data_IF_927211584131
#
_entry.id   IF_927211584131
#
_cell.length_a   1.000
_cell.length_b   1.000
_cell.length_c   1.000
_cell.angle_alpha   90.00
_cell.angle_beta   90.00
_cell.angle_gamma   90.00
#
_symmetry.space_group_name_H-M   'P 1'
#
loop_
_entity.id
_entity.type
_entity.pdbx_description
1 polymer ?
#
# COMPACT_ATOMS: atom_id res chain seq x y z
N UNK A 1 14.89 3.18 25.87
CA UNK A 1 15.40 2.91 24.67
C UNK A 1 15.10 4.22 24.05
N UNK A 2 15.84 4.84 23.27
CA UNK A 2 15.10 6.10 22.40
C UNK A 2 14.93 5.45 20.74
N UNK A 3 13.66 6.12 20.70
CA UNK A 3 12.47 5.49 19.83
C UNK A 3 12.79 6.77 19.03
N UNK A 4 12.96 8.03 19.03
CA UNK A 4 13.68 8.84 18.13
C UNK A 4 14.92 9.53 17.79
N UNK A 5 14.91 9.53 16.35
CA UNK A 5 15.75 9.51 15.66
C UNK A 5 15.77 11.34 15.07
N UNK A 6 17.23 11.99 15.03
CA UNK A 6 16.86 13.56 14.69
C UNK A 6 16.27 13.50 13.11
N UNK A 7 16.17 14.58 12.87
CA UNK A 7 15.72 15.07 11.76
C UNK A 7 17.19 15.32 10.56
N UNK A 8 18.40 15.66 10.95
CA UNK A 8 19.17 15.30 10.60
C UNK A 8 19.56 13.77 10.15
N UNK A 9 19.44 12.73 10.92
CA UNK A 9 19.32 11.19 10.43
C UNK A 9 18.62 11.25 9.53
N UNK A 10 16.93 11.44 9.57
CA UNK A 10 15.95 11.45 8.59
C UNK A 10 16.68 11.92 7.14
N UNK A 11 17.13 13.38 7.09
CA UNK A 11 17.50 13.96 6.06
C UNK A 11 19.60 12.97 5.17
N UNK A 12 19.97 12.31 6.26
CA UNK A 12 20.85 11.67 5.44
C UNK A 12 20.60 10.59 4.94
N UNK A 13 19.63 9.81 5.80
CA UNK A 13 19.03 8.13 5.16
C UNK A 13 18.27 8.67 4.13
N UNK A 14 17.54 9.71 3.52
CA UNK A 14 16.54 9.88 2.46
C UNK A 14 17.92 10.45 1.29
N UNK A 15 19.01 10.89 1.71
CA UNK A 15 19.92 11.30 0.51
C UNK A 15 20.65 10.08 0.10
N UNK A 16 20.73 9.40 1.13
CA UNK A 16 21.38 7.69 1.00
C UNK A 16 20.79 7.10 0.32
N UNK A 17 19.32 6.80 -0.04
CA UNK A 17 18.29 6.44 -0.58
C UNK A 17 18.29 6.22 -1.45
N UNK A 18 18.06 8.31 -2.17
CA UNK A 18 18.10 8.59 -3.46
C UNK A 18 19.10 8.29 -4.52
N UNK A 19 20.27 8.48 -3.83
CA UNK A 19 21.83 8.87 -4.69
C UNK A 19 21.71 7.02 -4.93
N UNK A 20 21.15 6.13 -4.28
CA UNK A 20 21.60 4.42 -4.55
C UNK A 20 20.41 4.19 -5.47
N UNK A 21 18.98 4.45 -5.43
CA UNK A 21 18.06 4.21 -6.25
C UNK A 21 18.09 5.29 -7.48
N UNK A 22 19.00 6.26 -7.15
CA UNK A 22 18.59 7.21 -8.64
C UNK A 22 20.09 6.50 -9.74
N UNK A 23 20.99 6.03 -8.68
CA UNK A 23 22.03 4.93 -9.77
C UNK A 23 21.39 3.56 -10.81
N UNK A 24 20.52 2.88 -9.84
CA UNK A 24 20.22 1.39 -9.96
C UNK A 24 19.51 1.93 -10.56
N UNK A 25 18.21 2.93 -10.57
CA UNK A 25 16.82 3.03 -11.81
C UNK A 25 17.11 3.83 -12.70
N UNK A 26 18.54 4.22 -12.99
CA UNK A 26 19.14 4.78 -14.26
C UNK A 26 19.34 3.60 -14.63
N UNK A 27 19.89 2.69 -14.73
CA UNK A 27 20.91 1.28 -15.45
C UNK A 27 19.50 0.47 -15.34
N UNK A 28 18.69 0.52 -14.27
CA UNK A 28 17.17 -0.84 -15.09
C UNK A 28 16.52 -0.20 -15.93
N UNK A 29 16.43 1.06 -16.02
CA UNK A 29 15.83 1.90 -17.53
C UNK A 29 16.70 1.33 -18.39
N UNK A 30 17.94 1.62 -19.04
CA UNK A 30 18.66 0.88 -19.72
C UNK A 30 18.24 -0.58 -20.32
N UNK A 31 18.24 -1.43 -18.78
CA UNK A 31 18.65 -2.93 -19.11
C UNK A 31 16.96 -3.40 -19.63
N UNK A 32 15.92 -2.41 -18.81
CA UNK A 32 14.37 -2.72 -19.10
C UNK A 32 14.27 -2.21 -21.23
N UNK A 33 14.81 -1.24 -21.82
CA UNK A 33 14.56 -1.04 -23.14
C UNK A 33 15.95 -2.03 -24.07
N UNK A 34 16.78 -2.47 -23.47
CA UNK A 34 17.50 -3.82 -24.05
C UNK A 34 16.77 -4.75 -24.23
N UNK A 35 16.01 -5.00 -23.62
CA UNK A 35 14.82 -6.38 -23.27
C UNK A 35 13.59 -6.05 -23.82
N UNK A 36 13.27 -4.75 -23.73
CA UNK A 36 12.19 -4.55 -24.94
C UNK A 36 11.87 -3.01 -24.89
N UNK A 37 11.84 -2.45 -26.38
CA UNK A 37 11.72 -0.92 -26.75
C UNK A 37 10.26 -0.52 -25.70
N UNK A 38 9.24 -1.32 -25.90
CA UNK A 38 8.34 -0.95 -24.78
C UNK A 38 8.24 -1.41 -23.16
N UNK A 39 8.87 -1.96 -23.22
CA UNK A 39 8.92 -1.57 -21.59
C UNK A 39 9.52 -0.60 -20.79
N UNK A 40 8.56 0.82 -20.13
CA UNK A 40 9.20 1.27 -19.85
C UNK A 40 9.18 1.71 -18.20
N UNK A 41 10.30 1.56 -17.58
CA UNK A 41 10.59 1.71 -16.31
C UNK A 41 10.59 3.49 -16.10
N UNK A 42 9.90 4.21 -15.82
CA UNK A 42 10.54 5.46 -14.82
C UNK A 42 11.75 5.31 -14.04
N UNK A 43 12.69 6.28 -14.20
CA UNK A 43 14.35 6.31 -13.27
C UNK A 43 13.53 7.02 -11.95
N UNK A 44 12.28 7.92 -11.96
CA UNK A 44 11.75 8.17 -10.24
C UNK A 44 10.74 6.99 -9.93
N UNK A 45 10.88 7.36 -8.57
CA UNK A 45 10.23 6.66 -7.53
C UNK A 45 9.16 7.28 -6.46
N UNK A 46 8.52 6.99 -6.37
CA UNK A 46 7.48 7.29 -5.04
C UNK A 46 8.12 6.79 -3.71
N UNK A 47 8.35 7.39 -3.26
CA UNK A 47 8.40 6.90 -1.48
C UNK A 47 7.00 6.70 -1.04
N UNK A 48 6.60 5.50 -0.29
CA UNK A 48 5.43 5.42 0.63
C UNK A 48 5.34 6.52 1.71
N UNK A 49 4.13 6.62 2.08
CA UNK A 49 4.13 7.27 3.38
C UNK A 49 4.20 6.47 4.83
N UNK A 50 5.05 5.41 5.14
CA UNK A 50 5.72 4.48 5.86
C UNK A 50 7.00 5.33 5.83
N UNK A 51 7.29 5.81 4.94
CA UNK A 51 8.98 5.80 4.87
C UNK A 51 8.62 8.22 4.69
N UNK A 52 7.82 8.54 5.29
CA UNK A 52 7.85 10.08 5.54
C UNK A 52 8.41 10.29 6.89
N UNK A 53 8.70 10.94 7.68
CA UNK A 53 8.84 12.41 8.66
C UNK A 53 7.46 12.26 9.57
N UNK A 54 7.34 10.80 10.73
CA UNK A 54 6.45 11.09 11.66
C UNK A 54 5.62 10.16 11.80
N UNK A 55 5.91 9.08 11.08
CA UNK A 55 5.73 7.36 11.21
C UNK A 55 6.43 6.20 11.59
N UNK A 56 7.94 6.68 11.17
CA UNK A 56 9.38 6.11 11.17
C UNK A 56 9.17 6.19 13.19
N UNK A 57 10.21 5.11 13.72
CA UNK A 57 10.16 5.02 15.42
C UNK A 57 11.50 4.74 15.22
N UNK A 58 12.53 4.83 16.01
CA UNK A 58 13.96 4.33 16.52
C UNK A 58 14.86 4.73 15.29
N UNK A 59 14.87 4.32 14.02
CA UNK A 59 16.07 4.61 13.05
C UNK A 59 15.08 4.42 11.48
N UNK A 60 15.24 5.34 10.51
CA UNK A 60 14.89 6.08 8.83
C UNK A 60 15.57 4.65 8.61
N UNK A 61 15.43 3.38 8.81
CA UNK A 61 15.86 2.18 8.52
C UNK A 61 15.25 1.12 7.34
N UNK A 62 14.34 1.09 7.30
CA UNK A 62 13.25 1.41 5.87
C UNK A 62 12.37 1.99 5.50
N UNK A 63 12.86 1.25 4.05
CA UNK A 63 11.79 2.25 2.92
C UNK A 63 10.92 1.69 1.72
N UNK A 64 9.92 2.06 1.49
CA UNK A 64 9.28 1.46 0.22
C UNK A 64 9.31 2.09 -0.81
N UNK A 65 9.58 1.33 -2.48
CA UNK A 65 9.86 2.61 -3.14
C UNK A 65 8.76 1.93 -4.30
N UNK A 66 7.83 2.18 -4.59
CA UNK A 66 7.43 2.30 -6.15
C UNK A 66 7.66 2.80 -7.20
N UNK A 67 8.10 1.70 -8.05
CA UNK A 67 8.76 2.33 -9.31
C UNK A 67 7.66 1.60 -10.60
N UNK A 68 7.52 2.96 -10.80
CA UNK A 68 6.02 2.54 -12.26
C UNK A 68 7.04 2.27 -13.37
N UNK A 69 6.44 1.21 -13.47
CA UNK A 69 6.48 1.06 -15.49
C UNK A 69 5.39 0.92 -16.23
N UNK A 70 5.65 1.03 -17.45
CA UNK A 70 4.82 0.69 -18.77
C UNK A 70 4.98 -0.40 -19.96
N UNK A 71 3.87 -1.04 -20.20
CA UNK A 71 3.79 -1.81 -21.42
C UNK A 71 3.14 -1.18 -21.98
N UNK A 72 4.08 -0.61 -23.57
CA UNK A 72 3.66 0.38 -24.55
C UNK A 72 3.02 -0.29 -25.29
N UNK A 73 1.87 0.46 -25.99
CA UNK A 73 0.92 -0.45 -26.90
C UNK A 73 0.18 -1.83 -26.54
N UNK A 74 -0.02 -1.78 -25.81
CA UNK A 74 -0.87 -2.94 -24.73
C UNK A 74 -2.21 -2.26 -25.00
N UNK A 75 -3.33 -2.71 -25.09
CA UNK A 75 -4.91 -2.24 -24.57
C UNK A 75 -5.07 -3.03 -23.66
N UNK A 76 -4.85 -2.48 -22.59
CA UNK A 76 -5.17 -3.41 -21.48
C UNK A 76 -6.95 -2.69 -21.01
N UNK A 77 -7.77 -4.29 -20.05
CA UNK A 77 -8.53 -4.20 -19.61
C UNK A 77 -8.80 -5.02 -18.72
N UNK A 78 -9.11 -4.16 -17.34
CA UNK A 78 -9.01 -4.19 -15.70
C UNK A 78 -10.34 -5.21 -15.39
N UNK A 79 -10.15 -6.25 -14.93
CA UNK A 79 -11.24 -6.99 -14.75
C UNK A 79 -11.16 -7.37 -13.18
N UNK A 80 -12.54 -7.13 -12.45
CA UNK A 80 -12.39 -7.39 -11.33
C UNK A 80 -12.48 -8.77 -11.04
N UNK A 81 -11.99 -9.54 -9.88
CA UNK A 81 -11.27 -10.64 -9.47
C UNK A 81 -12.60 -11.38 -8.70
N UNK A 82 -13.02 -12.70 -8.66
CA UNK A 82 -14.06 -12.99 -8.15
C UNK A 82 -13.35 -14.60 -7.39
N UNK A 83 -14.13 -14.45 -6.10
CA UNK A 83 -13.55 -16.28 -5.13
C UNK A 83 -14.55 -17.00 -5.80
N UNK A 84 -14.54 -18.13 -5.05
CA UNK A 84 -15.09 -19.31 -5.38
C UNK A 84 -16.57 -19.12 -5.58
N UNK A 85 -17.14 -18.75 -4.58
CA UNK A 85 -18.64 -18.15 -4.79
C UNK A 85 -18.93 -17.14 -5.60
N UNK A 86 -18.14 -16.45 -6.01
CA UNK A 86 -18.66 -15.61 -6.94
C UNK A 86 -18.54 -13.95 -6.48
N UNK A 87 -18.49 -13.84 -5.01
CA UNK A 87 -18.09 -12.42 -4.65
C UNK A 87 -16.73 -12.11 -5.26
N UNK A 88 -17.04 -10.40 -5.57
CA UNK A 88 -15.96 -9.86 -5.72
C UNK A 88 -15.05 -9.53 -4.85
N UNK A 89 -13.39 -9.53 -4.70
CA UNK A 89 -12.33 -9.32 -4.07
C UNK A 89 -12.04 -7.92 -4.40
N UNK A 90 -12.28 -7.53 -3.30
CA UNK A 90 -12.09 -6.01 -3.44
C UNK A 90 -10.72 -5.44 -3.48
N UNK A 91 -10.44 -4.32 -4.51
CA UNK A 91 -8.93 -3.82 -4.50
C UNK A 91 -7.73 -4.91 -5.21
N UNK A 92 -8.60 -6.40 -6.36
CA UNK A 92 -7.96 -7.52 -7.05
C UNK A 92 -8.53 -7.33 -8.45
N UNK A 93 -7.50 -7.34 -9.23
CA UNK A 93 -7.66 -7.36 -10.36
C UNK A 93 -7.11 -8.13 -10.99
N UNK A 94 -7.01 -8.43 -12.69
CA UNK A 94 -6.47 -9.26 -13.65
C UNK A 94 -6.49 -8.03 -14.97
N UNK A 95 -5.54 -8.45 -15.79
CA UNK A 95 -5.26 -7.45 -16.86
C UNK A 95 -5.51 -8.13 -17.94
N UNK A 96 -6.19 -8.11 -18.64
CA UNK A 96 -6.84 -8.82 -19.87
C UNK A 96 -6.26 -8.32 -21.07
N UNK A 97 -5.19 -8.58 -21.96
CA UNK A 97 -4.85 -7.84 -23.27
C UNK A 97 -5.72 -7.71 -24.26
N UNK A 98 -6.24 -6.63 -25.08
CA UNK A 98 -7.32 -6.66 -25.86
C UNK A 98 -6.96 -7.17 -27.39
N UNK A 99 -5.53 -6.79 -27.77
CA UNK A 99 -4.81 -6.53 -29.22
C UNK A 99 -3.31 -7.38 -28.82
N UNK A 100 -3.79 -8.75 -28.81
CA UNK A 100 -2.34 -9.84 -28.28
C UNK A 100 -1.90 -10.16 -29.78
N UNK A 101 -2.38 -9.81 -30.85
CA UNK A 101 -1.74 -10.32 -32.28
C UNK A 101 -0.02 -8.65 -31.97
N UNK A 102 0.21 -7.78 -31.07
CA UNK A 102 0.82 -7.28 -31.24
C UNK A 102 2.48 -7.51 -30.22
N UNK A 103 1.96 -8.61 -29.52
CA UNK A 103 2.83 -9.68 -28.64
C UNK A 103 4.28 -9.92 -29.35
N UNK A 104 4.37 -10.65 -30.73
CA UNK A 104 5.31 -11.31 -31.36
C UNK A 104 6.05 -10.35 -32.03
N UNK A 105 5.68 -9.04 -32.29
CA UNK A 105 6.27 -8.41 -32.81
C UNK A 105 7.08 -7.18 -31.46
N UNK A 106 6.43 -6.68 -30.73
CA UNK A 106 6.55 -5.93 -29.76
C UNK A 106 6.86 -6.63 -28.73
N UNK A 107 6.82 -7.28 -28.37
CA UNK A 107 7.17 -8.20 -26.92
C UNK A 107 7.47 -9.54 -26.86
N UNK A 108 8.31 -9.85 -27.83
CA UNK A 108 8.87 -11.23 -28.38
C UNK A 108 9.35 -12.19 -27.11
N UNK A 109 10.90 -11.20 -26.36
CA UNK A 109 11.40 -11.65 -25.45
C UNK A 109 10.11 -11.85 -23.95
N UNK A 110 9.08 -10.88 -24.03
CA UNK A 110 8.27 -11.39 -22.59
C UNK A 110 7.61 -12.49 -22.76
N UNK A 111 7.46 -12.61 -24.47
CA UNK A 111 5.91 -13.87 -24.56
C UNK A 111 6.74 -15.48 -24.60
N UNK A 112 8.41 -15.32 -25.09
CA UNK A 112 9.39 -16.23 -24.23
C UNK A 112 9.64 -16.59 -22.94
N UNK A 113 9.33 -15.41 -22.40
CA UNK A 113 9.40 -15.76 -20.70
C UNK A 113 8.08 -16.06 -20.20
N UNK A 114 6.84 -16.06 -20.79
CA UNK A 114 5.64 -16.65 -20.77
C UNK A 114 5.16 -15.31 -19.40
N UNK A 115 5.08 -13.85 -19.77
CA UNK A 115 4.49 -12.93 -19.08
C UNK A 115 3.07 -13.09 -20.01
N UNK A 116 3.03 -13.33 -20.69
CA UNK A 116 1.14 -13.37 -21.23
C UNK A 116 1.04 -15.26 -21.51
N UNK A 117 -0.32 -15.09 -20.99
CA UNK A 117 -1.23 -16.85 -21.18
C UNK A 117 -2.25 -16.30 -21.45
N UNK A 118 -2.63 -17.73 -22.27
CA UNK A 118 -3.92 -18.03 -22.87
C UNK A 118 -5.13 -17.32 -21.92
N UNK A 119 -6.19 -17.18 -22.29
CA UNK A 119 -7.33 -16.66 -21.14
C UNK A 119 -8.27 -17.60 -21.58
N UNK A 120 -8.71 -18.37 -20.96
CA UNK A 120 -9.68 -19.79 -21.62
C UNK A 120 -11.01 -19.68 -21.29
N UNK A 121 -11.43 -18.23 -20.73
CA UNK A 121 -12.47 -17.55 -20.66
C UNK A 121 -13.12 -17.15 -21.97
N UNK A 122 -14.03 -17.94 -22.65
CA UNK A 122 -14.62 -16.95 -23.92
C UNK A 122 -15.27 -15.96 -23.39
N UNK A 123 -14.42 -14.71 -24.25
CA UNK A 123 -15.02 -13.33 -24.31
C UNK A 123 -15.92 -13.62 -25.31
N UNK A 124 -16.96 -13.47 -24.94
CA UNK A 124 -17.61 -13.14 -26.26
C UNK A 124 -18.35 -11.89 -26.49
N UNK A 125 -17.35 -10.84 -26.59
CA UNK A 125 -17.73 -9.50 -27.30
C UNK A 125 -18.60 -9.47 -28.26
N UNK A 126 -19.77 -8.84 -27.65
CA UNK A 126 -20.33 -8.56 -28.82
C UNK A 126 -20.12 -7.28 -29.40
N UNK A 127 -19.76 -7.18 -30.70
CA UNK A 127 -19.65 -6.39 -31.85
C UNK A 127 -21.41 -5.60 -32.02
N UNK A 128 -21.11 -4.36 -30.93
CA UNK A 128 -23.08 -3.83 -31.47
C UNK A 128 -23.22 -3.21 -32.82
N UNK A 129 -21.94 -3.36 -33.87
CA UNK A 129 -22.49 -3.14 -35.52
C UNK A 129 -22.87 -4.54 -36.29
N UNK A 130 -22.25 -5.90 -35.92
CA UNK A 130 -22.48 -6.87 -36.99
C UNK A 130 -23.36 -8.29 -36.23
N UNK A 131 -23.12 -8.23 -35.23
CA UNK A 131 -23.86 -9.58 -34.58
C UNK A 131 -22.77 -10.48 -34.45
N UNK A 132 -21.98 -10.40 -34.45
CA UNK A 132 -20.63 -11.90 -35.19
C UNK A 132 -19.77 -12.03 -33.69
N UNK A 133 -19.89 -12.81 -33.84
CA UNK A 133 -19.16 -13.60 -32.20
C UNK A 133 -18.00 -13.66 -32.81
N UNK A 134 -16.92 -13.08 -32.75
CA UNK A 134 -15.46 -13.41 -33.02
C UNK A 134 -14.60 -14.11 -31.90
N UNK A 135 -14.15 -15.30 -31.67
CA UNK A 135 -12.82 -15.62 -31.08
C UNK A 135 -11.73 -14.93 -31.15
N UNK A 136 -11.77 -13.95 -30.70
CA UNK A 136 -10.46 -13.17 -30.36
C UNK A 136 -9.80 -13.80 -29.24
N UNK A 137 -8.92 -14.60 -29.52
CA UNK A 137 -7.60 -14.89 -28.87
C UNK A 137 -7.56 -13.95 -27.74
N UNK A 138 -7.55 -14.31 -26.44
CA UNK A 138 -7.16 -12.70 -25.97
C UNK A 138 -6.49 -13.48 -24.79
N UNK A 139 -5.47 -12.78 -24.15
CA UNK A 139 -3.99 -13.13 -22.74
C UNK A 139 -4.43 -12.29 -21.88
N UNK A 140 -4.08 -12.88 -21.03
CA UNK A 140 -3.98 -12.11 -19.38
C UNK A 140 -2.40 -11.98 -19.12
N UNK A 141 -2.15 -10.96 -18.13
CA UNK A 141 -0.69 -10.56 -17.61
C UNK A 141 -0.21 -11.34 -16.66
N UNK A 142 0.71 -12.33 -16.54
CA UNK A 142 1.45 -12.90 -15.51
C UNK A 142 1.74 -12.70 -14.54
N UNK A 143 1.70 -12.40 -13.48
CA UNK A 143 2.17 -11.06 -13.18
C UNK A 143 3.49 -12.00 -12.25
N UNK A 144 3.52 -13.24 -11.90
CA UNK A 144 4.78 -14.35 -11.25
C UNK A 144 5.61 -14.28 -12.31
N UNK A 145 5.17 -14.74 -13.50
CA UNK A 145 6.34 -14.68 -14.37
C UNK A 145 7.03 -13.28 -14.77
N UNK A 146 6.20 -12.19 -15.27
CA UNK A 146 6.55 -10.57 -14.97
C UNK A 146 7.69 -10.30 -13.95
N UNK A 147 7.18 -10.99 -12.54
CA UNK A 147 8.02 -10.94 -11.41
C UNK A 147 9.45 -11.48 -11.10
N UNK A 148 9.17 -12.84 -11.87
CA UNK A 148 10.17 -13.58 -11.77
C UNK A 148 11.00 -14.14 -12.64
N UNK A 149 10.89 -13.93 -13.57
CA UNK A 149 11.29 -13.82 -14.86
C UNK A 149 12.38 -12.50 -15.38
N UNK A 150 11.31 -11.51 -15.22
CA UNK A 150 11.65 -10.18 -15.87
C UNK A 150 12.11 -9.33 -14.98
N UNK A 151 11.52 -8.83 -13.80
CA UNK A 151 12.01 -7.76 -12.87
C UNK A 151 13.06 -8.06 -12.13
N UNK A 152 12.78 -9.44 -11.52
CA UNK A 152 14.47 -10.20 -10.85
C UNK A 152 15.09 -10.30 -11.53
N UNK A 153 15.31 -10.81 -12.61
CA UNK A 153 16.43 -10.57 -13.92
C UNK A 153 17.05 -9.52 -14.18
N UNK A 154 15.91 -8.23 -14.38
CA UNK A 154 16.73 -7.14 -14.44
C UNK A 154 17.23 -6.19 -13.22
N UNK A 155 17.02 -6.52 -12.56
CA UNK A 155 17.45 -6.03 -11.05
C UNK A 155 18.84 -6.70 -10.96
N UNK A 156 18.93 -7.79 -11.18
CA UNK A 156 19.91 -8.77 -11.04
C UNK A 156 21.41 -8.24 -11.90
N UNK A 157 20.94 -8.17 -13.03
CA UNK A 157 21.87 -7.61 -14.21
C UNK A 157 21.94 -6.13 -13.74
N UNK A 158 21.13 -4.82 -13.48
CA UNK A 158 21.27 -3.99 -12.80
C UNK A 158 22.51 -4.00 -11.67
N UNK A 159 22.18 -4.46 -10.51
CA UNK A 159 23.08 -4.74 -9.38
C UNK A 159 24.50 -4.92 -9.93
N UNK A 160 24.55 -6.38 -10.63
CA UNK A 160 26.07 -6.34 -11.06
C UNK A 160 26.21 -5.19 -11.89
N UNK A 161 26.05 -4.26 -12.51
CA UNK A 161 26.54 -3.45 -13.76
C UNK A 161 27.02 -1.88 -12.47
N UNK A 162 26.25 -1.97 -11.69
CA UNK A 162 26.35 -0.57 -10.81
C UNK A 162 27.00 -0.98 -9.94
N UNK A 163 27.76 -2.40 -9.16
CA UNK A 163 28.50 -2.57 -7.96
C UNK A 163 29.48 -1.81 -7.74
N UNK A 164 30.14 -1.75 -8.84
CA UNK A 164 31.63 -0.50 -8.99
C UNK A 164 31.41 0.55 -8.68
N UNK A 165 29.94 1.01 -9.05
CA UNK A 165 29.91 2.68 -9.37
C UNK A 165 29.15 2.73 -7.71
N UNK A 166 28.32 2.08 -7.23
CA UNK A 166 28.04 2.40 -5.99
C UNK A 166 29.35 2.14 -4.69
N UNK A 167 30.40 1.21 -4.70
CA UNK A 167 31.41 0.83 -3.74
C UNK A 167 31.91 1.64 -3.79
N UNK A 168 32.41 2.77 -4.79
CA UNK A 168 33.19 3.92 -5.23
C UNK A 168 32.80 5.39 -4.47
N UNK A 169 31.35 5.17 -4.36
CA UNK A 169 30.29 6.07 -3.59
C UNK A 169 29.80 5.93 -1.92
N UNK A 170 30.87 4.76 -1.64
CA UNK A 170 30.81 3.95 0.07
C UNK A 170 28.86 3.61 0.07
N UNK A 171 28.69 3.10 -0.94
CA UNK A 171 27.72 2.28 -0.54
C UNK A 171 28.03 1.00 -0.87
N UNK A 172 27.48 -0.14 0.24
CA UNK A 172 27.41 -2.18 0.33
C UNK A 172 26.33 -2.14 0.23
N UNK A 173 25.83 -2.31 -1.50
CA UNK A 173 24.15 -2.79 -1.50
C UNK A 173 23.91 -4.30 -2.02
N UNK A 174 23.47 -4.97 -1.05
CA UNK A 174 23.16 -6.20 -1.17
C UNK A 174 21.46 -6.52 -2.10
N UNK A 175 21.06 -7.85 -2.02
CA UNK A 175 20.21 -7.61 -2.45
C UNK A 175 19.20 -8.91 -1.73
N UNK A 176 18.51 -8.72 -0.91
CA UNK A 176 17.40 -9.99 0.19
C UNK A 176 16.76 -10.85 -0.78
N UNK A 177 16.03 -11.81 -0.40
CA UNK A 177 15.81 -13.06 -1.49
C UNK A 177 14.34 -13.39 -1.16
N UNK A 178 13.62 -12.02 0.01
CA UNK A 178 12.36 -12.18 0.18
C UNK A 178 11.28 -11.92 -1.13
N UNK A 179 10.15 -12.37 -1.53
CA UNK A 179 8.90 -12.00 -2.74
C UNK A 179 8.26 -11.57 -1.94
N UNK A 180 7.27 -10.72 -2.33
CA UNK A 180 7.15 -10.46 -3.90
C UNK A 180 7.68 -8.77 -3.85
N UNK A 181 8.36 -8.41 -3.08
CA UNK A 181 8.98 -7.12 -2.92
C UNK A 181 10.70 -7.31 -3.83
N UNK A 182 11.49 -6.79 -4.46
CA UNK A 182 12.93 -6.75 -4.58
C UNK A 182 13.43 -6.43 -3.47
N UNK A 183 13.71 -6.66 -2.61
CA UNK A 183 14.49 -5.79 -1.20
C UNK A 183 15.79 -5.65 -1.62
N UNK A 184 16.14 -4.73 -1.26
CA UNK A 184 17.66 -4.29 -1.26
C UNK A 184 18.13 -3.45 0.11
N UNK A 185 19.61 -4.01 0.61
CA UNK A 185 19.93 -3.70 1.81
C UNK A 185 21.18 -2.79 1.30
N UNK A 186 21.42 -1.19 2.12
CA UNK A 186 22.14 -0.55 1.74
C UNK A 186 22.91 -0.42 2.74
N UNK A 187 24.31 -0.16 2.83
CA UNK A 187 25.08 -0.44 4.21
C UNK A 187 26.08 1.38 3.71
N UNK A 188 26.50 2.22 4.61
CA UNK A 188 26.78 3.00 4.39
C UNK A 188 27.35 3.61 5.52
N UNK A 189 27.63 5.46 5.60
CA UNK A 189 28.50 5.60 6.60
C UNK A 189 27.28 6.11 7.85
N UNK A 190 26.13 5.72 7.80
CA UNK A 190 25.08 5.47 8.66
C UNK A 190 25.29 4.33 9.90
N UNK A 191 24.87 4.62 10.96
CA UNK A 191 24.82 3.59 11.93
C UNK A 191 24.02 2.26 11.83
N UNK A 192 23.18 2.28 10.77
CA UNK A 192 22.74 1.20 10.72
C UNK A 192 22.63 0.87 9.36
N UNK A 193 22.10 -0.39 8.64
CA UNK A 193 21.47 -0.58 6.75
C UNK A 193 20.68 0.10 7.50
N UNK A 194 19.91 0.05 6.01
CA UNK A 194 18.65 1.05 5.09
C UNK A 194 18.41 -0.40 4.51
N UNK A 195 17.28 -1.10 4.75
CA UNK A 195 16.61 -1.68 4.12
C UNK A 195 15.04 -0.82 2.74
N UNK A 196 15.53 -1.31 1.60
CA UNK A 196 14.37 -0.90 0.86
C UNK A 196 13.78 -1.58 -0.06
N UNK A 197 12.43 -1.88 0.11
CA UNK A 197 11.38 -2.44 -0.73
C UNK A 197 10.97 -2.18 -2.15
N UNK A 198 11.90 -2.50 -2.78
CA UNK A 198 11.65 -2.10 -4.57
C UNK A 198 10.20 -2.88 -4.89
N UNK A 199 9.45 -2.28 -5.64
CA UNK A 199 7.98 -2.53 -5.54
C UNK A 199 7.68 -1.85 -7.10
N UNK A 200 7.92 -3.44 -8.30
CA UNK A 200 7.30 -2.48 -9.28
C UNK A 200 6.15 -2.42 -9.94
N UNK A 201 5.82 -1.16 -10.51
CA UNK A 201 4.18 -0.23 -10.42
C UNK A 201 3.94 -0.12 -11.76
N UNK A 202 3.33 -1.09 -12.29
CA UNK A 202 2.25 -1.03 -13.51
C UNK A 202 1.58 0.31 -13.53
N UNK A 203 1.83 1.15 -14.14
CA UNK A 203 0.91 2.54 -14.33
C UNK A 203 -0.33 2.58 -15.21
N UNK A 204 -1.36 2.91 -14.45
CA UNK A 204 -2.83 2.54 -14.60
C UNK A 204 -3.60 3.57 -15.13
N UNK A 205 -2.21 4.70 -15.05
CA UNK A 205 -2.96 6.07 -15.18
C UNK A 205 -2.96 7.60 -14.23
N UNK A 206 -3.53 8.54 -14.57
CA UNK A 206 -3.22 9.53 -13.68
C UNK A 206 -4.96 9.64 -12.90
N UNK A 207 -5.11 10.41 -11.99
CA UNK A 207 -6.48 10.60 -11.57
C UNK A 207 -6.48 11.81 -10.91
N UNK A 208 -7.45 12.98 -11.27
CA UNK A 208 -7.48 14.44 -10.87
C UNK A 208 -8.84 14.72 -10.08
N UNK A 209 -8.03 14.48 -8.42
CA UNK A 209 -9.12 14.72 -7.55
C UNK A 209 -9.30 16.44 -7.47
N UNK A 210 -10.34 16.85 -7.27
CA UNK A 210 -10.86 18.16 -6.45
C UNK A 210 -11.04 17.67 -4.32
N UNK A 211 -10.00 18.09 -3.78
CA UNK A 211 -9.82 18.21 -2.62
C UNK A 211 -10.42 19.40 -1.80
N UNK A 212 -11.65 18.88 -1.40
CA UNK A 212 -12.70 19.90 -0.61
C UNK A 212 -11.70 20.85 0.38
N UNK A 213 -12.28 22.46 0.68
CA UNK A 213 -11.50 23.22 1.43
C UNK A 213 -11.84 22.93 2.77
N UNK A 214 -12.68 21.94 3.35
CA UNK A 214 -13.36 21.57 4.66
C UNK A 214 -12.30 20.46 4.47
N UNK A 215 -11.73 19.80 4.05
CA UNK A 215 -10.70 18.76 4.40
C UNK A 215 -9.01 19.62 4.18
N UNK A 216 -8.96 20.14 3.62
CA UNK A 216 -7.71 21.01 3.65
C UNK A 216 -7.26 22.01 4.37
N UNK A 217 -6.36 22.48 5.05
CA UNK A 217 -5.57 23.68 5.23
C UNK A 217 -5.44 25.07 4.52
N UNK A 218 -5.88 25.10 3.22
CA UNK A 218 -5.78 26.00 2.38
C UNK A 218 -7.17 26.98 2.03
N UNK A 219 -7.09 27.74 1.51
CA UNK A 219 -8.27 28.50 1.10
C UNK A 219 -8.91 28.23 -0.05
N UNK A 220 -10.03 27.54 -0.37
CA UNK A 220 -10.61 27.02 -1.30
C UNK A 220 -10.36 25.64 -1.71
N UNK A 221 -11.10 24.77 -2.84
CA UNK A 221 -10.86 23.14 -3.40
C UNK A 221 -9.33 23.31 -3.42
N UNK A 222 -8.25 22.23 -3.64
CA UNK A 222 -7.30 22.37 -4.06
C UNK A 222 -7.53 21.04 -5.13
N UNK A 223 -6.89 21.20 -6.73
CA UNK A 223 -6.92 19.60 -7.31
C UNK A 223 -5.67 19.20 -7.43
N UNK A 224 -5.68 17.59 -7.06
CA UNK A 224 -4.39 17.33 -6.99
C UNK A 224 -4.58 15.63 -7.97
N UNK A 225 -3.50 15.23 -7.77
CA UNK A 225 -3.50 14.21 -9.50
C UNK A 225 -2.83 13.03 -8.35
N UNK A 226 -3.64 12.15 -8.43
CA UNK A 226 -2.95 10.87 -7.95
C UNK A 226 -2.47 9.68 -8.80
N UNK A 227 -1.06 8.98 -9.23
CA UNK A 227 -0.73 8.50 -10.12
C UNK A 227 -1.67 7.15 -9.39
N UNK A 228 -2.00 6.00 -9.94
CA UNK A 228 -2.77 5.08 -10.42
C UNK A 228 -1.68 3.56 -10.55
N UNK A 229 -1.90 2.63 -9.44
CA UNK A 229 -0.57 1.44 -9.95
C UNK A 229 -1.21 0.64 -9.28
N UNK A 230 -0.82 -0.79 -10.65
CA UNK A 230 -1.38 -2.41 -10.19
C UNK A 230 0.22 -3.14 -9.58
N UNK A 231 -0.30 -3.07 -8.77
CA UNK A 231 0.91 -4.16 -8.25
C UNK A 231 0.79 -5.79 -8.32
N UNK A 232 1.48 -6.09 -8.41
CA UNK A 232 1.57 -7.61 -8.65
C UNK A 232 1.73 -8.21 -7.42
N UNK A 233 0.71 -9.40 -7.25
CA UNK A 233 0.23 -10.13 -6.29
C UNK A 233 0.52 -11.46 -6.61
N UNK A 234 1.11 -12.31 -5.92
CA UNK A 234 0.43 -14.19 -6.31
C UNK A 234 0.08 -14.76 -4.80
N UNK A 235 -0.45 -15.32 -5.03
CA UNK A 235 -1.43 -16.39 -3.82
C UNK A 235 -0.25 -17.20 -2.98
N UNK A 236 0.26 -16.56 -1.89
CA UNK A 236 0.73 -17.56 -1.07
C UNK A 236 -0.09 -18.44 -0.56
N UNK A 237 0.48 -20.08 -0.23
CA UNK A 237 -0.45 -21.38 -0.66
C UNK A 237 -1.69 -21.69 0.79
N UNK A 238 -1.85 -20.70 1.54
CA UNK A 238 -2.79 -20.43 1.97
C UNK A 238 -3.73 -19.43 2.23
N UNK A 239 -4.29 -18.82 1.31
CA UNK A 239 -5.63 -17.98 0.95
C UNK A 239 -6.19 -18.74 0.24
N UNK A 240 -7.17 -19.73 0.84
CA UNK A 240 -8.19 -20.28 -0.37
C UNK A 240 -9.35 -19.76 -0.59
N UNK A 241 -9.44 -18.46 -1.06
CA UNK A 241 -10.46 -17.69 -1.44
C UNK A 241 -10.55 -17.40 -3.43
N UNK A 242 -9.39 -17.57 -3.28
CA UNK A 242 -8.59 -17.55 -4.63
C UNK A 242 -9.06 -18.77 -5.52
N UNK A 243 -9.60 -18.61 -6.71
CA UNK A 243 -9.73 -19.70 -7.90
C UNK A 243 -8.38 -19.88 -8.05
N UNK A 244 -7.99 -20.98 -8.34
CA UNK A 244 -6.27 -21.51 -8.62
C UNK A 244 -6.32 -21.02 -10.35
N UNK A 245 -7.11 -20.81 -11.35
CA UNK A 245 -6.71 -20.35 -12.36
C UNK A 245 -5.85 -18.36 -12.22
N UNK A 246 -6.50 -17.90 -11.52
CA UNK A 246 -6.68 -16.50 -11.40
C UNK A 246 -4.33 -16.40 -10.35
N UNK A 247 -3.77 -17.50 -9.65
CA UNK A 247 -3.32 -17.47 -8.83
C UNK A 247 -2.03 -16.49 -9.57
N UNK A 248 -1.81 -16.65 -10.23
CA UNK A 248 -0.33 -15.80 -11.10
C UNK A 248 -0.50 -14.80 -12.17
N UNK A 249 -2.14 -14.31 -11.68
CA UNK A 249 -2.52 -13.20 -12.80
C UNK A 249 -3.10 -11.85 -11.68
N UNK A 250 -2.62 -12.08 -10.28
CA UNK A 250 -3.73 -11.03 -9.90
C UNK A 250 -2.85 -9.83 -9.49
N UNK A 251 -3.37 -8.87 -9.67
CA UNK A 251 -3.03 -7.53 -9.45
C UNK A 251 -3.50 -6.73 -8.53
N UNK A 252 -3.22 -6.19 -7.38
CA UNK A 252 -3.62 -5.56 -6.20
C UNK A 252 -3.47 -3.44 -7.07
N UNK A 253 -4.62 -2.86 -6.63
CA UNK A 253 -4.61 -1.52 -7.08
C UNK A 253 -3.77 -1.32 -5.56
N UNK A 254 -3.46 0.09 -5.77
CA UNK A 254 -2.59 0.92 -4.97
C UNK A 254 -2.90 1.98 -4.62
N UNK A 255 -2.70 1.87 -3.03
CA UNK A 255 -3.58 3.34 -2.59
C UNK A 255 -2.61 4.15 -1.85
N UNK A 256 -0.97 3.76 -2.39
CA UNK A 256 0.07 4.13 -1.40
C UNK A 256 -0.17 5.86 -2.11
N UNK A 257 -0.59 6.09 -2.77
CA UNK A 257 -0.36 7.72 -3.13
C UNK A 257 -1.61 8.43 -2.60
N UNK A 258 -2.71 8.01 -2.44
CA UNK A 258 -3.67 8.58 -1.61
C UNK A 258 -3.33 8.73 -0.02
N UNK A 259 -3.18 7.34 0.44
CA UNK A 259 -2.12 7.36 1.84
C UNK A 259 -1.16 8.33 1.85
N UNK A 260 -0.30 8.56 1.45
CA UNK A 260 0.58 9.85 1.63
C UNK A 260 -0.19 11.47 1.64
N UNK A 261 -0.95 11.40 0.80
CA UNK A 261 -1.56 12.60 1.32
C UNK A 261 -2.54 13.06 2.29
N UNK A 262 -3.23 11.89 2.99
CA UNK A 262 -3.86 11.78 4.46
C UNK A 262 -2.81 12.08 5.01
N UNK A 263 -1.23 11.45 5.00
CA UNK A 263 -0.32 11.74 6.21
C UNK A 263 0.38 13.35 5.65
N UNK A 264 0.06 14.03 4.69
CA UNK A 264 -0.07 15.15 4.24
C UNK A 264 -0.06 16.34 4.73
N UNK A 265 -1.84 16.69 4.64
CA UNK A 265 -2.63 16.50 5.54
C UNK A 265 -2.53 17.08 6.94
N UNK A 266 -1.59 15.97 7.49
CA UNK A 266 -1.47 16.44 8.82
C UNK A 266 -0.18 16.70 9.05
N UNK A 267 0.85 17.46 8.32
CA UNK A 267 1.69 18.18 8.26
C UNK A 267 1.66 19.69 8.94
N UNK A 268 0.51 20.20 8.23
CA UNK A 268 -0.14 21.82 8.80
C UNK A 268 -1.56 21.43 9.71
N UNK A 269 -1.72 20.73 9.84
CA UNK A 269 -3.02 20.31 11.02
C UNK A 269 -2.85 20.09 12.24
N UNK A 270 -2.84 20.66 13.31
CA UNK A 270 -2.19 20.87 14.68
C UNK A 270 -2.86 19.35 15.21
N UNK A 271 -4.25 19.06 15.13
CA UNK A 271 -5.13 17.71 15.36
C UNK A 271 -4.86 16.81 14.88
N UNK A 272 -4.95 16.60 13.44
CA UNK A 272 -4.29 15.71 12.80
C UNK A 272 -2.74 15.53 12.92
N UNK A 273 -1.78 16.26 13.78
CA UNK A 273 -0.41 15.63 14.42
C UNK A 273 -0.72 15.08 15.59
N UNK A 274 -2.12 15.50 16.17
CA UNK A 274 -1.94 14.83 17.58
C UNK A 274 -2.17 13.00 17.46
N UNK A 275 -3.05 12.84 16.14
CA UNK A 275 -3.53 11.26 15.88
C UNK A 275 -2.09 10.57 14.96
N UNK A 276 -1.26 11.33 14.50
CA UNK A 276 0.15 11.02 14.10
C UNK A 276 1.15 10.66 15.46
N UNK A 277 1.03 11.60 16.33
CA UNK A 277 2.19 11.20 17.56
C UNK A 277 1.25 10.04 18.06
N UNK A 278 -0.03 9.59 18.37
CA UNK A 278 -0.46 8.46 19.27
C UNK A 278 -0.12 6.93 18.64
N UNK A 279 -0.61 7.16 16.85
CA UNK A 279 0.28 6.21 16.10
C UNK A 279 1.60 5.88 15.49
N UNK A 280 2.64 7.03 16.63
CA UNK A 280 4.07 6.66 17.00
C UNK A 280 4.01 6.27 18.01
N UNK A 281 3.11 6.29 19.16
CA UNK A 281 3.09 6.15 20.43
C UNK A 281 2.81 4.48 20.65
N UNK A 282 1.89 4.01 19.64
CA UNK A 282 1.50 2.60 19.56
C UNK A 282 2.11 1.62 18.43
N UNK A 283 2.93 2.14 17.94
CA UNK A 283 3.94 1.41 17.25
C UNK A 283 5.26 1.61 18.11
N UNK A 284 5.75 2.21 18.82
CA UNK A 284 6.45 1.61 19.99
C UNK A 284 6.05 1.05 21.32
N UNK A 285 4.51 0.81 21.24
CA UNK A 285 4.20 -0.51 22.53
C UNK A 285 4.02 -1.44 21.85
N UNK A 286 3.51 -1.36 20.61
CA UNK A 286 3.06 -3.00 19.65
C UNK A 286 4.70 -3.10 19.37
N UNK A 287 6.14 -2.53 19.39
CA UNK A 287 7.81 -3.36 19.35
C UNK A 287 7.45 -3.80 20.70
N UNK A 288 7.68 -3.29 21.47
CA UNK A 288 8.15 -3.44 22.77
C UNK A 288 6.95 -5.09 23.72
N UNK A 289 5.58 -4.45 22.91
CA UNK A 289 4.76 -5.88 23.75
C UNK A 289 5.46 -7.47 22.55
N UNK A 290 5.73 -7.15 21.30
CA UNK A 290 6.12 -8.36 20.45
C UNK A 290 7.56 -8.76 21.23
N UNK A 291 8.44 -7.90 21.40
CA UNK A 291 9.19 -8.50 22.49
C UNK A 291 9.06 -9.77 23.38
N UNK A 292 8.10 -9.63 24.02
CA UNK A 292 7.22 -10.20 24.79
C UNK A 292 6.48 -11.47 24.37
N UNK A 293 6.31 -11.50 23.40
CA UNK A 293 5.39 -12.30 22.58
C UNK A 293 3.85 -12.29 22.78
N UNK A 294 3.46 -10.96 23.03
CA UNK A 294 1.99 -10.69 23.05
C UNK A 294 1.65 -10.75 21.76
N UNK A 295 0.54 -11.46 21.52
CA UNK A 295 0.05 -11.80 20.85
C UNK A 295 -0.93 -10.70 19.99
N UNK A 296 -1.54 -9.99 20.52
CA UNK A 296 -2.45 -8.95 19.93
C UNK A 296 -1.36 -8.04 19.15
N UNK A 297 0.44 -7.47 20.43
CA UNK A 297 1.05 -6.60 19.39
C UNK A 297 1.78 -7.95 18.14
N UNK A 298 1.64 -8.86 17.87
CA UNK A 298 2.29 -9.83 17.08
C UNK A 298 1.48 -9.50 15.80
N UNK A 299 -0.16 -9.73 15.82
CA UNK A 299 -0.95 -9.37 15.09
C UNK A 299 -0.63 -8.45 14.42
N UNK A 300 -0.55 -7.03 14.98
CA UNK A 300 -0.52 -5.59 14.15
C UNK A 300 0.96 -5.02 13.43
N UNK A 301 0.72 -5.03 12.27
CA UNK A 301 1.81 -4.61 11.69
C UNK A 301 1.32 -3.16 11.77
N UNK A 302 2.52 -2.29 11.11
CA UNK A 302 2.48 -1.24 10.51
C UNK A 302 1.78 -0.33 10.10
N UNK A 303 1.02 -1.00 9.14
CA UNK A 303 0.08 -1.08 8.01
C UNK A 303 -1.30 -1.21 9.13
N UNK A 304 -1.56 -1.70 9.60
CA UNK A 304 -2.71 -2.10 10.54
C UNK A 304 -2.73 -0.69 11.77
N UNK A 305 -1.76 -0.59 12.34
CA UNK A 305 -1.94 0.78 12.88
C UNK A 305 -2.06 2.06 12.11
N UNK A 306 -1.41 2.40 11.14
CA UNK A 306 -2.00 3.12 9.75
C UNK A 306 -2.78 3.53 9.21
N UNK A 307 -3.49 2.33 8.91
CA UNK A 307 -5.39 2.02 9.04
C UNK A 307 -6.09 2.77 10.04
N UNK A 308 -5.84 2.38 10.92
CA UNK A 308 -6.32 2.95 12.27
C UNK A 308 -6.52 4.85 12.76
N UNK A 309 -4.77 4.93 11.92
CA UNK A 309 -5.20 6.05 12.00
C UNK A 309 -5.46 6.83 11.04
N UNK A 310 -5.62 6.53 9.97
CA UNK A 310 -6.55 7.17 8.78
C UNK A 310 -8.04 7.20 9.61
N UNK A 311 -8.53 6.01 9.90
CA UNK A 311 -9.98 6.79 10.52
C UNK A 311 -9.83 7.29 11.54
N UNK A 312 -9.19 7.44 12.52
CA UNK A 312 -9.00 8.03 13.30
C UNK A 312 -8.96 10.02 12.45
N UNK A 313 -7.88 10.21 11.50
CA UNK A 313 -8.48 11.53 10.96
C UNK A 313 -9.54 11.99 10.08
N UNK A 314 -9.96 10.59 9.32
CA UNK A 314 -11.29 11.13 8.66
C UNK A 314 -12.17 11.29 10.18
N UNK A 315 -12.33 10.37 11.14
CA UNK A 315 -13.50 10.26 12.33
C UNK A 315 -13.75 11.70 12.61
N UNK A 316 -12.73 12.17 13.50
CA UNK A 316 -12.53 13.05 14.53
C UNK A 316 -11.80 14.33 13.47
N UNK A 317 -11.57 15.04 12.48
CA UNK A 317 -10.85 15.32 11.87
C UNK A 317 -11.84 16.16 10.64
N UNK A 318 -12.22 15.51 9.89
CA UNK A 318 -13.16 16.15 8.75
C UNK A 318 -14.43 16.23 9.10
N UNK A 319 -14.59 17.87 8.83
CA UNK A 319 -15.64 18.27 9.59
C UNK A 319 -16.83 17.57 8.88
N UNK A 320 -17.04 17.14 7.90
CA UNK A 320 -18.26 16.41 6.80
C UNK A 320 -18.58 15.43 7.70
N UNK A 321 -17.41 14.62 8.34
CA UNK A 321 -17.56 13.35 8.93
C UNK A 321 -17.46 13.23 10.28
N UNK A 322 -16.84 14.08 10.97
CA UNK A 322 -17.07 14.13 12.50
C UNK A 322 -18.05 14.78 12.97
N UNK A 323 -18.99 14.54 14.29
CA UNK A 323 -19.83 15.43 15.04
C UNK A 323 -19.71 16.84 15.22
N UNK A 324 -20.73 17.82 15.38
CA UNK A 324 -20.87 19.09 14.57
C UNK A 324 -19.97 19.41 15.97
N UNK A 325 -18.73 20.87 15.84
CA UNK A 325 -18.15 21.59 17.06
C UNK A 325 -17.15 20.33 17.65
N UNK A 326 -17.29 19.02 16.68
CA UNK A 326 -15.96 18.67 17.95
C UNK A 326 -14.77 18.89 17.36
N UNK A 327 -13.81 19.02 18.91
CA UNK A 327 -12.88 19.11 18.90
C UNK A 327 -11.27 18.15 19.46
N UNK A 328 -10.77 17.79 19.03
CA UNK A 328 -9.94 16.93 19.32
C UNK A 328 -8.78 17.40 20.20
N UNK A 329 -8.94 17.80 21.38
CA UNK A 329 -8.03 18.07 22.28
C UNK A 329 -6.67 17.54 22.53
N UNK A 330 -6.09 16.70 22.61
CA UNK A 330 -4.69 16.74 22.91
C UNK A 330 -4.33 15.08 22.16
N UNK A 331 -3.05 14.69 22.43
CA UNK A 331 -2.46 13.23 21.56
C UNK A 331 -2.79 12.18 22.81
N UNK A 332 -3.46 12.82 24.15
CA UNK A 332 -3.87 11.44 25.18
C UNK A 332 -5.18 11.41 24.62
N UNK A 333 -6.28 11.91 24.28
CA UNK A 333 -7.51 11.91 23.95
C UNK A 333 -7.71 11.30 22.62
N UNK A 334 -6.22 11.58 21.85
CA UNK A 334 -6.06 10.53 20.32
C UNK A 334 -6.09 9.42 20.34
N UNK A 335 -5.14 9.00 21.48
CA UNK A 335 -3.95 7.85 21.83
C UNK A 335 -5.79 6.95 22.65
N UNK A 336 -6.59 7.83 23.10
CA UNK A 336 -8.00 7.12 23.95
C UNK A 336 -8.53 6.41 22.61
N UNK A 337 -8.75 7.70 21.51
CA UNK A 337 -9.91 6.79 20.29
C UNK A 337 -9.04 5.35 19.66
N UNK A 338 -7.75 5.88 19.45
CA UNK A 338 -6.98 4.99 18.61
C UNK A 338 -6.88 3.42 19.60
N UNK A 339 -6.68 3.41 20.87
CA UNK A 339 -7.01 2.33 22.12
C UNK A 339 -8.61 2.22 21.64
N UNK A 340 -9.49 2.60 21.76
CA UNK A 340 -10.57 2.26 21.64
C UNK A 340 -10.96 1.35 20.29
N UNK A 341 -10.74 1.95 19.28
CA UNK A 341 -10.90 1.53 18.02
C UNK A 341 -10.23 0.15 17.84
N UNK A 342 -8.97 0.18 18.13
CA UNK A 342 -8.10 -1.18 18.44
C UNK A 342 -9.43 -2.00 19.00
N UNK A 343 -9.21 -2.03 20.30
CA UNK A 343 -10.35 -2.71 21.54
C UNK A 343 -11.75 -3.29 20.63
N UNK A 344 -12.24 -2.54 19.61
CA UNK A 344 -13.39 -2.80 19.38
C UNK A 344 -13.04 -4.19 18.09
N UNK A 345 -11.81 -3.57 16.93
CA UNK A 345 -11.69 -4.21 16.28
C UNK A 345 -10.94 -5.78 16.49
N UNK A 346 -10.55 -6.01 17.70
CA UNK A 346 -10.46 -7.31 17.99
C UNK A 346 -11.33 -7.72 19.00
N UNK A 347 -12.18 -7.14 19.47
CA UNK A 347 -13.32 -7.58 19.78
C UNK A 347 -14.38 -8.37 18.40
N UNK A 348 -14.50 -7.45 17.55
CA UNK A 348 -15.21 -7.71 15.92
C UNK A 348 -14.37 -8.49 15.37
N UNK A 349 -13.45 -9.09 15.50
CA UNK A 349 -12.10 -9.74 14.89
C UNK A 349 -12.38 -8.93 13.04
N UNK A 350 -12.30 -7.98 12.92
CA UNK A 350 -12.57 -7.39 11.76
C UNK A 350 -11.70 -5.77 11.71
N UNK A 351 -10.92 -5.52 11.03
CA UNK A 351 -9.97 -4.51 10.30
C UNK A 351 -9.95 -3.97 9.45
N UNK A 352 -11.01 -3.25 8.29
CA UNK A 352 -11.38 -3.11 7.11
C UNK A 352 -10.70 -2.11 6.89
N UNK A 353 -9.66 -2.56 5.36
CA UNK A 353 -8.77 -1.41 4.77
C UNK A 353 -9.69 -0.03 4.16
N UNK A 354 -8.79 0.89 4.96
CA UNK A 354 -9.60 2.63 4.58
C UNK A 354 -9.85 2.48 2.99
N UNK A 355 -9.39 2.11 2.25
CA UNK A 355 -9.07 2.55 0.86
C UNK A 355 -10.60 1.41 0.16
N UNK A 356 -10.60 0.43 0.65
CA UNK A 356 -11.52 -0.55 0.20
C UNK A 356 -12.97 -0.71 1.09
N UNK A 357 -14.26 -0.15 0.39
CA UNK A 357 -15.43 -0.07 0.99
C UNK A 357 -16.12 0.76 1.63
N UNK A 358 -15.05 2.20 2.29
CA UNK A 358 -15.04 2.92 3.17
C UNK A 358 -16.24 3.80 2.38
N UNK A 359 -17.14 4.17 3.21
CA UNK A 359 -18.27 5.02 2.83
C UNK A 359 -18.33 6.15 3.05
N UNK A 360 -17.51 6.94 3.69
CA UNK A 360 -16.80 7.99 3.94
C UNK A 360 -15.75 8.62 2.81
N UNK A 361 -15.17 8.16 2.29
CA UNK A 361 -14.05 8.15 1.33
C UNK A 361 -14.62 9.26 0.32
N UNK A 362 -15.40 9.51 -0.60
CA UNK A 362 -15.97 10.70 -1.31
C UNK A 362 -15.85 11.87 0.11
N UNK A 363 -15.80 11.81 0.65
CA UNK A 363 -16.02 12.95 1.59
C UNK A 363 -14.14 13.82 1.75
N UNK A 364 -13.22 12.86 1.30
CA UNK A 364 -11.94 13.53 1.54
C UNK A 364 -12.00 13.49 -0.12
N UNK A 365 -11.93 12.46 -0.80
CA UNK A 365 -11.15 11.95 -2.51
C UNK A 365 -12.72 12.46 -3.28
N UNK A 366 -13.66 12.91 -2.97
CA UNK A 366 -14.84 12.84 -4.24
C UNK A 366 -14.23 12.39 -5.52
N UNK A 367 -15.20 11.58 -6.36
CA UNK A 367 -15.67 10.89 -7.38
C UNK A 367 -13.77 10.45 -7.69
N UNK A 368 -13.22 10.01 -6.75
CA UNK A 368 -12.43 9.02 -6.76
C UNK A 368 -12.53 7.47 -7.08
N UNK A 369 -11.35 7.00 -7.53
CA UNK A 369 -11.64 5.42 -8.30
C UNK A 369 -12.16 4.67 -6.09
N UNK A 370 -11.16 5.19 -5.43
CA UNK A 370 -11.47 4.60 -4.14
C UNK A 370 -12.84 5.15 -3.55
N UNK A 371 -13.06 6.07 -3.92
CA UNK A 371 -14.75 6.76 -3.29
C UNK A 371 -15.91 6.02 -4.05
N UNK A 372 -15.68 5.39 -5.21
CA UNK A 372 -16.78 4.59 -5.76
C UNK A 372 -16.78 2.96 -5.09
N UNK A 373 -15.46 2.38 -4.92
CA UNK A 373 -15.30 1.27 -4.32
C UNK A 373 -16.48 1.03 -3.23
N UNK A 374 -17.04 -0.18 -3.18
CA UNK A 374 -17.97 -0.57 -1.84
C UNK A 374 -17.54 -1.98 -1.81
N UNK A 375 -16.85 -2.70 -2.01
CA UNK A 375 -16.15 -3.83 -1.78
C UNK A 375 -15.41 -3.84 -0.26
N UNK A 376 -15.75 -3.93 0.56
CA UNK A 376 -14.92 -4.16 1.96
C UNK A 376 -14.23 -5.01 2.02
N UNK A 377 -12.84 -5.34 2.28
CA UNK A 377 -11.51 -5.91 2.62
C UNK A 377 -11.14 -5.76 4.07
N UNK A 378 -11.46 -7.18 4.95
CA UNK A 378 -11.01 -7.24 6.00
C UNK A 378 -9.44 -7.70 6.03
N UNK A 379 -8.47 -6.43 6.75
CA UNK A 379 -6.94 -6.97 6.84
C UNK A 379 -6.67 -7.68 7.73
N UNK A 380 -7.71 -8.41 8.67
CA UNK A 380 -7.25 -9.92 9.29
C UNK A 380 -7.89 -11.39 8.66
N UNK A 381 -8.05 -10.97 7.21
CA UNK A 381 -8.44 -12.30 6.50
C UNK A 381 -7.27 -13.13 5.85
N UNK A 382 -6.00 -12.42 5.89
CA UNK A 382 -4.60 -12.82 5.98
C UNK A 382 -4.16 -13.62 6.70
N UNK A 383 -4.55 -13.51 8.02
CA UNK A 383 -3.69 -13.48 8.81
C UNK A 383 -4.25 -14.86 9.50
N UNK A 384 -3.91 -15.77 10.72
CA UNK A 384 -4.83 -17.02 11.19
C UNK A 384 -5.43 -16.90 12.07
N UNK A 385 -6.81 -17.20 12.00
CA UNK A 385 -8.03 -16.75 12.36
C UNK A 385 -7.67 -17.02 13.80
N UNK A 386 -7.23 -18.34 14.66
CA UNK A 386 -6.71 -18.04 16.23
C UNK A 386 -6.46 -17.02 16.48
N UNK A 387 -5.16 -17.01 15.96
CA UNK A 387 -4.58 -15.68 16.23
C UNK A 387 -5.13 -14.54 16.57
N UNK A 388 -6.10 -14.38 15.52
CA UNK A 388 -7.02 -12.96 15.58
C UNK A 388 -8.07 -13.03 16.56
N UNK A 389 -8.62 -14.21 17.21
CA UNK A 389 -9.46 -14.70 18.05
C UNK A 389 -8.69 -14.53 19.39
N UNK A 390 -7.31 -14.47 19.64
CA UNK A 390 -6.54 -14.59 20.83
C UNK A 390 -6.50 -13.37 21.19
N UNK A 391 -5.76 -12.20 20.09
CA UNK A 391 -5.69 -10.89 20.32
C UNK A 391 -5.84 -10.13 21.37
N UNK A 392 -7.75 -10.61 21.48
CA UNK A 392 -8.51 -9.71 22.35
C UNK A 392 -7.84 -10.03 23.69
N UNK A 393 -7.80 -11.25 23.82
CA UNK A 393 -7.19 -11.72 25.37
C UNK A 393 -5.57 -11.06 25.99
N UNK A 394 -4.97 -10.10 24.81
CA UNK A 394 -3.90 -9.88 25.28
C UNK A 394 -3.91 -7.89 25.12
N UNK A 395 -4.85 -7.83 24.58
CA UNK A 395 -5.27 -6.11 24.37
C UNK A 395 -4.99 -5.21 25.98
N UNK A 396 -4.95 -5.80 26.74
CA UNK A 396 -4.82 -5.28 28.36
C UNK A 396 -3.17 -4.61 28.10
N UNK A 397 -2.59 -5.74 27.80
CA UNK A 397 -1.24 -5.60 28.35
C UNK A 397 -1.23 -4.22 27.03
N UNK A 398 -1.50 -3.48 26.28
CA UNK A 398 -1.34 -2.44 25.55
C UNK A 398 -2.23 -1.44 26.19
N UNK A 399 -3.20 -1.16 26.92
CA UNK A 399 -3.92 -0.35 27.54
C UNK A 399 -2.82 -0.68 28.97
N UNK A 400 -2.23 -1.14 29.63
CA UNK A 400 -1.15 -1.08 30.61
C UNK A 400 -0.14 -0.14 30.41
N UNK A 401 0.28 -0.77 29.15
CA UNK A 401 1.85 -0.10 29.07
C UNK A 401 1.56 1.22 28.67
N UNK A 402 0.62 1.96 29.19
CA UNK A 402 0.18 3.84 28.51
C UNK A 402 -0.91 3.78 29.16
N UNK A 403 -0.50 3.43 30.39
CA UNK A 403 -1.23 3.96 32.07
C UNK A 403 -0.71 5.51 32.08
N UNK A 404 -2.08 6.33 32.60
CA UNK A 404 -1.69 7.70 32.42
C UNK A 404 -1.16 8.40 31.07
N UNK A 405 -1.53 7.72 30.45
CA UNK A 405 -0.96 8.21 28.71
C UNK A 405 -2.20 8.43 27.95
N UNK A 406 -3.43 7.98 28.29
CA UNK A 406 -4.32 7.58 27.39
C UNK A 406 -5.67 8.22 28.43
N UNK A 407 -6.97 8.72 27.60
CA UNK A 407 -8.30 9.37 28.35
C UNK A 407 -9.14 8.79 27.88
N UNK A 408 -10.18 8.03 28.38
CA UNK A 408 -11.59 7.03 27.70
C UNK A 408 -12.33 8.09 28.39
N UNK A 409 -12.61 8.69 29.67
CA UNK A 409 -13.83 8.76 30.11
C UNK A 409 -14.05 9.95 29.40
N UNK A 410 -13.74 10.67 28.47
CA UNK A 410 -14.89 11.74 27.38
C UNK A 410 -14.74 11.55 26.23
N UNK A 411 -14.28 10.43 25.88
CA UNK A 411 -14.21 9.54 24.15
C UNK A 411 -16.19 9.95 23.59
N UNK A 412 -16.31 10.50 22.62
CA UNK A 412 -17.09 11.42 22.23
C UNK A 412 -17.95 9.71 21.51
N UNK A 413 -18.94 9.18 21.98
CA UNK A 413 -19.97 8.30 22.25
C UNK A 413 -20.43 8.00 20.82
N UNK A 414 -20.47 9.12 19.87
CA UNK A 414 -21.33 9.71 18.37
C UNK A 414 -20.27 8.92 17.44
N UNK A 415 -18.86 9.07 17.71
CA UNK A 415 -17.86 8.77 17.17
C UNK A 415 -17.36 7.65 17.04
N UNK A 416 -17.51 6.98 18.28
CA UNK A 416 -17.41 5.47 18.43
C UNK A 416 -18.27 4.60 18.24
N UNK A 417 -19.59 4.77 17.99
CA UNK A 417 -20.18 4.39 17.09
C UNK A 417 -20.54 4.43 15.88
N UNK A 418 -20.01 5.96 15.40
CA UNK A 418 -19.59 5.80 14.00
C UNK A 418 -18.80 4.57 13.43
N UNK A 419 -17.93 4.21 14.31
CA UNK A 419 -16.73 3.39 13.67
C UNK A 419 -17.32 1.86 14.32
N UNK A 420 -18.06 2.04 15.02
CA UNK A 420 -18.59 0.35 15.63
C UNK A 420 -19.27 0.15 14.53
N UNK A 421 -20.83 0.82 14.38
CA UNK A 421 -21.65 0.93 13.15
C UNK A 421 -21.67 0.63 11.88
N UNK A 422 -20.69 1.41 11.46
CA UNK A 422 -20.57 1.84 10.32
C UNK A 422 -19.05 1.85 9.60
N UNK A 423 -18.29 1.48 10.14
CA UNK A 423 -16.93 1.16 9.41
C UNK A 423 -17.00 0.06 9.81
N UNK A 424 -16.39 -1.04 11.26
CA UNK A 424 -16.40 -2.45 11.25
C UNK A 424 -17.50 -3.13 10.56
N UNK A 425 -18.66 -2.75 10.18
CA UNK A 425 -19.71 -3.82 9.68
C UNK A 425 -19.38 -4.36 7.99
N UNK A 426 -19.14 -5.37 8.04
CA UNK A 426 -18.46 -5.85 6.85
C UNK A 426 -19.82 -6.75 5.94
#
# INVERSE_FOLDING_TARGET
>A
MNYEFSAKQWKKACAVVDDVLGIILSELKTQALELSNDLKIDARFIRQASARQGLKIVAPDEFDAIVPFELKGLDLQKEQLKDTDGTVLPGQMRLRVLNPSVLDERFPKLKERQVFTEDHETSLIKDQETCLIKDQETCLINTKMLQEKVFKSLMDKTLSITEDNLKRKGYNVTRGSRPPTMNIKISSNLPFPIDVDFVPGLNLGDEAVIIPDSVTTHQGSIRKNFPRFGLMKWVNKENLCNREQDKDVIWRICSSSYERYMFDLCLSNRKRRYIVTACRIMKVVVRTLREGQNHAANLLTSYHLKTIAMYCIELLTVPTVAPPDFHLGGVCEALGYFLKFLKLVFKTEVLPDFFLGNEYLGKIFPDSYFAEERGKYNLFDKENPAQVKDAKHCFSAMEKALDGCYTYENLNDAVIKCFENRVLRM
#
